data_IF_020145853922
#
_entry.id   IF_020145853922
#
_cell.length_a   1.000
_cell.length_b   1.000
_cell.length_c   1.000
_cell.angle_alpha   90.00
_cell.angle_beta   90.00
_cell.angle_gamma   90.00
#
_symmetry.space_group_name_H-M   'P 1'
#
loop_
_entity.id
_entity.type
_entity.pdbx_description
1 polymer ?
#
# COMPACT_ATOMS: atom_id res chain seq x y z
N UNK A 1 19.11 16.02 -47.31
CA UNK A 1 17.43 16.68 -47.19
C UNK A 1 16.54 15.74 -46.33
N UNK A 2 17.51 13.91 -45.88
CA UNK A 2 16.66 13.55 -44.83
C UNK A 2 16.72 13.65 -43.55
N UNK A 3 17.90 14.56 -43.38
CA UNK A 3 18.66 14.84 -41.77
C UNK A 3 18.29 16.20 -41.05
N UNK A 4 17.01 16.88 -41.33
CA UNK A 4 16.44 17.67 -40.75
C UNK A 4 15.02 17.39 -40.07
N UNK A 5 14.72 15.94 -40.48
CA UNK A 5 13.53 15.76 -40.06
C UNK A 5 13.65 14.97 -39.05
N UNK A 6 15.27 14.65 -38.72
CA UNK A 6 15.18 13.22 -37.43
C UNK A 6 14.97 13.94 -35.52
N UNK A 7 15.53 14.99 -35.84
CA UNK A 7 15.67 15.80 -34.66
C UNK A 7 14.29 16.52 -34.15
N UNK A 8 13.33 16.95 -34.75
CA UNK A 8 12.21 17.22 -34.46
C UNK A 8 11.35 15.73 -33.34
N UNK A 9 11.34 14.60 -34.77
CA UNK A 9 10.92 13.17 -34.01
C UNK A 9 12.22 12.97 -32.75
N UNK A 10 13.04 13.10 -32.79
CA UNK A 10 14.37 12.52 -31.59
C UNK A 10 13.56 13.29 -30.79
N UNK A 11 13.35 14.68 -30.50
CA UNK A 11 12.86 15.11 -29.50
C UNK A 11 11.30 15.31 -28.97
N UNK A 12 10.39 14.81 -30.41
CA UNK A 12 9.45 14.41 -29.75
C UNK A 12 9.40 13.62 -28.93
N UNK A 13 10.30 11.97 -29.31
CA UNK A 13 10.00 10.67 -28.35
C UNK A 13 10.91 10.95 -27.12
N UNK A 14 11.66 12.02 -26.87
CA UNK A 14 12.38 12.20 -25.78
C UNK A 14 11.42 12.82 -24.69
N UNK A 15 10.77 13.64 -25.43
CA UNK A 15 9.74 14.61 -24.75
C UNK A 15 8.73 13.39 -23.67
N UNK A 16 8.35 12.62 -24.78
CA UNK A 16 6.95 11.53 -24.38
C UNK A 16 7.66 10.67 -23.26
N UNK A 17 9.00 10.24 -23.58
CA UNK A 17 9.47 9.50 -23.02
C UNK A 17 9.82 10.13 -21.22
N UNK A 18 10.31 11.40 -21.40
CA UNK A 18 10.62 12.06 -19.95
C UNK A 18 9.51 12.18 -19.22
N UNK A 19 7.86 12.67 -19.92
CA UNK A 19 6.98 12.57 -19.54
C UNK A 19 6.38 11.60 -18.60
N UNK A 20 6.35 10.29 -19.42
CA UNK A 20 6.19 9.28 -18.97
C UNK A 20 6.80 8.41 -18.32
N UNK A 21 7.95 9.00 -17.69
CA UNK A 21 9.41 8.71 -16.67
C UNK A 21 8.61 9.45 -15.52
N UNK A 22 8.25 10.78 -15.31
CA UNK A 22 7.87 11.79 -14.79
C UNK A 22 6.64 11.31 -13.68
N UNK A 23 5.63 10.97 -14.46
CA UNK A 23 4.30 10.49 -14.13
C UNK A 23 4.59 9.25 -13.49
N UNK A 24 5.73 8.12 -14.04
CA UNK A 24 5.49 6.95 -13.14
C UNK A 24 6.27 7.30 -11.74
N UNK A 25 7.28 8.15 -12.03
CA UNK A 25 7.81 8.35 -10.40
C UNK A 25 7.12 9.57 -9.65
N UNK A 26 6.34 10.16 -10.00
CA UNK A 26 4.72 10.96 -9.37
C UNK A 26 4.17 9.50 -9.39
N UNK A 27 3.44 8.60 -9.40
CA UNK A 27 3.02 7.51 -9.20
C UNK A 27 3.46 6.48 -7.79
N UNK A 28 4.96 6.57 -7.96
CA UNK A 28 5.77 5.67 -7.39
C UNK A 28 6.21 6.64 -5.89
N UNK A 29 6.14 7.84 -6.04
CA UNK A 29 5.99 8.55 -4.40
C UNK A 29 4.71 8.94 -4.07
N UNK A 30 3.84 8.78 -4.58
CA UNK A 30 2.03 8.86 -3.88
C UNK A 30 2.10 6.95 -3.36
N UNK A 31 2.20 6.30 -3.98
CA UNK A 31 2.22 4.92 -3.98
C UNK A 31 3.49 4.87 -2.06
N UNK A 32 4.41 4.96 -2.32
CA UNK A 32 5.49 5.24 -1.10
C UNK A 32 4.59 5.71 0.30
N UNK A 33 4.33 7.21 -0.40
CA UNK A 33 3.50 7.91 0.76
C UNK A 33 2.05 7.28 1.29
N UNK A 34 1.50 6.45 0.84
CA UNK A 34 0.21 5.92 1.05
C UNK A 34 0.99 4.65 2.07
N UNK A 35 1.65 4.32 1.30
CA UNK A 35 2.37 3.10 2.27
C UNK A 35 2.83 3.70 3.64
N UNK A 36 3.46 4.53 3.72
CA UNK A 36 4.30 5.14 4.62
C UNK A 36 2.94 5.37 6.08
N UNK A 37 1.66 5.93 5.13
CA UNK A 37 0.62 6.42 6.20
C UNK A 37 -0.22 5.11 6.19
N UNK A 38 0.00 3.91 5.61
CA UNK A 38 -0.89 2.93 6.69
C UNK A 38 0.42 1.81 7.47
N UNK A 39 1.63 2.27 7.67
CA UNK A 39 2.42 1.53 8.28
C UNK A 39 2.21 2.58 9.59
N UNK A 40 2.56 3.95 9.58
CA UNK A 40 2.03 4.86 10.69
C UNK A 40 0.55 4.37 11.48
N UNK A 41 -0.05 3.88 10.37
CA UNK A 41 -2.11 3.62 11.06
C UNK A 41 -1.66 2.23 11.92
N UNK A 42 -0.77 0.80 11.31
CA UNK A 42 -0.91 0.19 11.74
C UNK A 42 0.02 -0.18 12.95
N UNK A 43 1.26 0.90 13.06
CA UNK A 43 2.15 1.12 14.54
C UNK A 43 0.84 1.50 15.19
N UNK A 44 0.21 2.33 15.10
CA UNK A 44 -0.74 3.31 16.25
C UNK A 44 -1.36 2.20 16.60
N UNK A 45 -2.13 0.81 15.57
CA UNK A 45 -3.20 0.30 16.36
C UNK A 45 -2.79 -0.67 16.85
N UNK A 46 -0.67 -1.30 16.53
CA UNK A 46 -0.33 -1.86 17.48
C UNK A 46 -0.63 -1.57 19.11
N UNK A 47 0.03 0.14 19.16
CA UNK A 47 0.36 0.67 20.30
C UNK A 47 -1.22 0.62 21.14
N UNK A 48 -2.15 1.13 20.47
CA UNK A 48 -3.62 0.96 21.36
C UNK A 48 -4.05 -0.51 21.69
N UNK A 49 -3.61 -1.62 20.68
CA UNK A 49 -3.82 -3.18 20.87
C UNK A 49 -2.89 -3.32 22.21
N UNK A 50 -1.65 -2.68 22.26
CA UNK A 50 -0.13 -3.68 23.72
C UNK A 50 -1.20 -2.67 25.09
N UNK A 51 -1.71 -1.58 24.97
CA UNK A 51 -2.83 -1.25 26.12
C UNK A 51 -3.92 -1.40 26.27
N UNK A 52 -4.62 -2.19 25.23
CA UNK A 52 -5.57 -2.57 25.87
C UNK A 52 -6.06 -3.76 26.26
N UNK A 53 -4.70 -4.90 25.82
CA UNK A 53 -4.23 -6.19 26.54
C UNK A 53 -3.82 -6.43 27.89
N UNK A 54 -2.93 -5.06 28.14
CA UNK A 54 -2.83 -4.78 29.88
C UNK A 54 -3.90 -4.61 30.63
N UNK A 55 -4.79 -3.83 29.86
CA UNK A 55 -5.87 -3.67 30.83
C UNK A 55 -6.98 -4.71 30.84
N UNK A 56 -7.30 -5.35 29.69
CA UNK A 56 -8.11 -6.41 29.47
C UNK A 56 -8.17 -7.12 31.25
N UNK A 57 -8.13 -7.62 31.73
CA UNK A 57 -7.65 -8.09 32.88
C UNK A 57 -8.69 -7.92 33.87
N UNK A 58 -8.89 -6.66 34.06
CA UNK A 58 -9.86 -6.16 35.33
C UNK A 58 -10.52 -4.99 33.94
N UNK A 59 -11.19 -4.77 33.15
CA UNK A 59 -11.90 -4.08 32.60
C UNK A 59 -12.73 -4.81 31.10
N UNK A 60 -13.77 -5.47 31.52
CA UNK A 60 -14.66 -6.22 30.86
C UNK A 60 -15.12 -5.38 29.67
N UNK A 61 -14.98 -3.98 29.36
CA UNK A 61 -15.70 -3.46 28.20
C UNK A 61 -14.48 -3.68 26.97
N UNK A 62 -13.10 -3.26 27.82
CA UNK A 62 -12.10 -3.69 26.83
C UNK A 62 -12.09 -5.19 26.39
N UNK A 63 -12.13 -6.13 27.09
CA UNK A 63 -11.87 -7.36 26.66
C UNK A 63 -12.66 -8.17 25.67
N UNK A 64 -14.23 -7.25 25.71
CA UNK A 64 -15.21 -6.88 24.55
C UNK A 64 -14.90 -6.54 23.49
N UNK A 65 -14.66 -5.54 23.67
CA UNK A 65 -13.45 -4.76 22.13
C UNK A 65 -12.41 -6.09 21.75
N UNK A 66 -11.89 -6.10 22.57
CA UNK A 66 -10.58 -6.71 22.16
C UNK A 66 -11.23 -7.72 21.29
N UNK A 67 -12.30 -8.82 21.83
CA UNK A 67 -12.69 -10.15 21.45
C UNK A 67 -12.94 -9.66 19.65
N UNK A 68 -14.45 -8.99 19.91
CA UNK A 68 -14.66 -8.12 18.49
C UNK A 68 -13.69 -8.04 17.76
N UNK A 69 -12.73 -7.01 18.11
CA UNK A 69 -11.79 -6.44 17.07
C UNK A 69 -10.94 -8.32 16.58
N UNK A 70 -10.48 -8.90 17.24
CA UNK A 70 -9.44 -10.31 16.91
C UNK A 70 -11.17 -10.84 15.68
N UNK A 71 -11.92 -10.78 15.40
CA UNK A 71 -12.68 -11.08 14.71
C UNK A 71 -12.58 -10.45 13.21
N UNK A 72 -12.49 -9.19 13.62
CA UNK A 72 -12.26 -8.29 11.89
C UNK A 72 -10.99 -8.58 11.33
N UNK A 73 -9.78 -8.63 12.49
CA UNK A 73 -8.61 -9.00 12.13
C UNK A 73 -8.62 -10.46 11.11
N UNK A 74 -9.28 -11.22 12.19
CA UNK A 74 -9.34 -12.71 10.52
C UNK A 74 -9.65 -12.41 9.72
N UNK A 75 -10.74 -11.33 9.12
CA UNK A 75 -11.39 -11.37 7.90
C UNK A 75 -10.38 -10.97 6.93
N UNK A 76 -9.36 -10.41 7.83
CA UNK A 76 -8.64 -8.57 7.10
C UNK A 76 -7.41 -9.65 6.49
N UNK A 77 -6.94 -10.81 7.30
CA UNK A 77 -5.95 -12.00 6.95
C UNK A 77 -6.80 -12.74 6.00
N UNK A 78 -7.51 -13.21 5.77
CA UNK A 78 -7.99 -13.99 4.41
C UNK A 78 -8.10 -12.98 3.52
N UNK A 79 -8.58 -11.78 3.11
CA UNK A 79 -7.94 -10.81 2.38
C UNK A 79 -6.82 -10.76 1.90
N UNK A 80 -5.76 -10.90 2.97
CA UNK A 80 -4.23 -10.69 2.71
C UNK A 80 -3.59 -11.95 1.82
N UNK A 81 -4.70 -13.38 2.62
CA UNK A 81 -3.97 -14.18 1.71
C UNK A 81 -4.49 -14.88 0.19
N UNK A 82 -5.88 -14.07 0.26
CA UNK A 82 -6.44 -13.98 -0.74
C UNK A 82 -5.43 -13.54 -2.52
N UNK A 83 -5.34 -12.44 -1.98
CA UNK A 83 -4.31 -11.76 -2.65
C UNK A 83 -3.04 -11.89 -3.20
N UNK A 84 -2.23 -12.81 -1.94
CA UNK A 84 -1.23 -13.53 -2.09
C UNK A 84 -1.29 -14.58 -3.22
N UNK A 85 -2.34 -15.05 -2.94
CA UNK A 85 -2.29 -16.60 -4.23
C UNK A 85 -3.35 -16.36 -5.24
N UNK A 86 -3.72 -15.09 -5.80
CA UNK A 86 -4.01 -14.79 -6.93
C UNK A 86 -2.44 -14.37 -7.62
N UNK A 87 -1.77 -13.26 -6.84
CA UNK A 87 -0.54 -13.25 -7.49
C UNK A 87 0.86 -14.31 -8.07
N UNK A 88 0.37 -15.98 -6.85
CA UNK A 88 0.83 -16.83 -7.67
C UNK A 88 0.41 -17.80 -9.20
N UNK A 89 -1.02 -17.50 -9.05
CA UNK A 89 -1.78 -18.09 -10.00
C UNK A 89 -1.78 -17.36 -11.44
N UNK A 90 -1.20 -15.50 -11.42
CA UNK A 90 -0.82 -14.81 -12.84
C UNK A 90 0.44 -14.82 -13.36
N UNK A 91 1.39 -15.82 -12.38
CA UNK A 91 3.05 -15.52 -12.68
C UNK A 91 3.12 -17.22 -13.52
N UNK A 92 2.13 -17.98 -13.92
CA UNK A 92 2.12 -19.01 -14.66
C UNK A 92 1.29 -19.04 -16.00
#
# INVERSE_FOLDING_TARGET
MAEIIRIPVAKQILGKAADLALEQIGFLWNFRHELKKLKDTVSTIQAVLRDAEEKQSHNHQVKLWLEKLSDVMYDADDLSTEASSDSDRRSK
#
